data_IF_920337193291
#
_entry.id   IF_920337193291
#
_cell.length_a   1.000
_cell.length_b   1.000
_cell.length_c   1.000
_cell.angle_alpha   90.00
_cell.angle_beta   90.00
_cell.angle_gamma   90.00
#
_symmetry.space_group_name_H-M   'P 1'
#
loop_
_entity.id
_entity.type
_entity.pdbx_description
1 polymer ?
#
# COMPACT_ATOMS: atom_id res chain seq x y z
N UNK A 1 -30.28 -0.19 16.45
CA UNK A 1 -30.31 0.47 17.48
C UNK A 1 -29.27 0.59 18.31
N UNK A 2 -28.37 -0.68 18.26
CA UNK A 2 -27.19 -1.18 19.38
C UNK A 2 -25.60 -0.44 18.52
N UNK A 3 -25.67 -0.18 17.28
CA UNK A 3 -24.59 0.45 17.02
C UNK A 3 -24.27 2.02 17.31
N UNK A 4 -25.16 3.17 17.34
CA UNK A 4 -25.12 3.99 17.88
C UNK A 4 -24.23 4.37 18.86
N UNK A 5 -24.08 3.35 20.15
CA UNK A 5 -23.78 3.78 21.52
C UNK A 5 -21.84 3.09 21.59
N UNK A 6 -21.78 2.48 20.54
CA UNK A 6 -19.98 2.24 19.97
C UNK A 6 -19.21 3.19 20.29
N UNK A 7 -18.27 3.28 21.28
CA UNK A 7 -16.84 4.66 21.24
C UNK A 7 -16.58 4.51 19.84
N UNK A 8 -16.31 5.50 19.29
CA UNK A 8 -16.04 6.21 17.82
C UNK A 8 -14.66 5.34 17.72
N UNK A 9 -13.67 5.06 18.93
CA UNK A 9 -12.89 3.97 18.39
C UNK A 9 -12.68 2.89 18.11
N UNK A 10 -13.82 2.04 18.32
CA UNK A 10 -13.92 0.65 17.75
C UNK A 10 -14.70 0.40 17.04
N UNK A 11 -15.18 1.60 16.36
CA UNK A 11 -15.73 1.83 14.99
C UNK A 11 -14.60 2.04 13.97
N UNK A 12 -13.31 3.23 14.40
CA UNK A 12 -12.49 3.24 13.56
C UNK A 12 -11.48 2.20 13.62
N UNK A 13 -11.29 1.27 14.53
CA UNK A 13 -10.49 -0.29 14.61
C UNK A 13 -10.88 -1.03 14.21
N UNK A 14 -12.22 -1.14 14.11
CA UNK A 14 -13.30 -2.05 13.43
C UNK A 14 -12.77 -1.79 11.69
N UNK A 15 -13.01 -0.92 11.31
CA UNK A 15 -12.97 -0.57 10.04
C UNK A 15 -11.08 -0.77 9.19
N UNK A 16 -10.45 -0.04 10.04
CA UNK A 16 -9.03 -0.41 10.08
C UNK A 16 -8.50 -1.86 9.43
N UNK A 17 -9.11 -2.48 10.85
CA UNK A 17 -8.58 -4.00 10.75
C UNK A 17 -9.08 -4.88 9.18
N UNK A 18 -10.20 -4.70 9.17
CA UNK A 18 -10.96 -4.68 7.43
C UNK A 18 -10.60 -4.44 6.37
N UNK A 19 -9.48 -3.18 6.00
CA UNK A 19 -8.59 -3.08 5.98
C UNK A 19 -7.95 -3.66 5.45
N UNK A 20 -7.05 -3.56 6.67
CA UNK A 20 -5.81 -4.01 6.55
C UNK A 20 -5.92 -5.95 6.41
N UNK A 21 -6.87 -6.62 6.84
CA UNK A 21 -7.70 -7.83 6.17
C UNK A 21 -7.29 -7.81 5.11
N UNK A 22 -8.23 -7.17 4.41
CA UNK A 22 -8.71 -7.52 2.76
C UNK A 22 -7.40 -7.35 1.98
N UNK A 23 -6.33 -5.78 2.14
CA UNK A 23 -5.50 -5.43 1.91
C UNK A 23 -4.18 -6.82 1.42
N UNK A 24 -3.63 -7.49 3.22
CA UNK A 24 -3.09 -8.91 3.20
C UNK A 24 -3.61 -9.86 2.31
N UNK A 25 -4.81 -10.06 2.58
CA UNK A 25 -5.40 -11.36 1.90
C UNK A 25 -4.85 -10.98 0.36
N UNK A 26 -5.30 -10.12 -0.37
CA UNK A 26 -4.92 -9.86 -1.77
C UNK A 26 -3.26 -10.01 -1.99
N UNK A 27 -2.56 -9.11 -1.15
CA UNK A 27 -1.04 -9.44 -1.12
C UNK A 27 -1.10 -10.77 -0.85
N UNK A 28 -1.22 -12.06 -0.16
CA UNK A 28 -0.90 -13.23 0.00
C UNK A 28 -0.85 -13.87 -1.13
N UNK A 29 -2.43 -13.16 -2.28
CA UNK A 29 -2.61 -13.97 -3.55
C UNK A 29 -1.25 -13.74 -4.72
N UNK A 30 -1.02 -12.01 -4.25
CA UNK A 30 -0.46 -11.43 -5.38
C UNK A 30 1.20 -11.55 -5.29
N UNK A 31 1.51 -11.11 -4.13
CA UNK A 31 2.92 -11.71 -3.34
C UNK A 31 3.37 -9.82 -3.29
N UNK A 32 2.36 -9.00 -3.56
CA UNK A 32 2.98 -7.02 -3.08
C UNK A 32 1.87 -6.57 -3.51
N UNK A 33 1.67 -5.30 -3.19
CA UNK A 33 0.29 -4.64 -3.61
C UNK A 33 -0.36 -4.30 -2.38
N UNK A 34 -0.01 -4.95 -1.08
CA UNK A 34 -0.81 -4.55 -0.18
C UNK A 34 -0.95 -3.04 -0.06
N UNK A 35 0.17 -2.32 -0.07
CA UNK A 35 -0.01 -0.69 0.29
C UNK A 35 -1.19 -0.26 -0.84
N UNK A 36 -1.01 -0.86 -2.15
CA UNK A 36 -1.73 0.34 -3.20
C UNK A 36 -3.28 0.45 -2.87
N UNK A 37 -3.92 -0.87 -1.69
CA UNK A 37 -5.41 -0.95 -1.32
C UNK A 37 -5.23 -0.31 0.17
N UNK A 38 -4.40 -0.54 0.97
CA UNK A 38 -4.13 -0.32 2.67
C UNK A 38 -4.54 1.74 2.86
N UNK A 39 -3.38 1.76 2.10
CA UNK A 39 -2.92 3.00 1.87
C UNK A 39 -3.94 4.44 2.07
N UNK A 40 -4.27 4.11 0.80
CA UNK A 40 -5.27 4.93 0.10
C UNK A 40 -6.76 4.95 1.01
N UNK A 41 -7.19 3.92 1.02
CA UNK A 41 -8.48 3.69 2.61
C UNK A 41 -8.02 3.87 3.91
N UNK A 42 -6.87 3.42 4.37
CA UNK A 42 -6.49 4.03 5.52
C UNK A 42 -6.21 5.77 5.68
N UNK A 43 -6.01 6.02 5.02
CA UNK A 43 -5.64 7.75 4.87
C UNK A 43 -7.22 8.44 4.38
N UNK A 44 -7.68 7.34 4.69
CA UNK A 44 -9.63 7.91 4.35
C UNK A 44 -9.74 8.32 6.52
N UNK A 45 -9.22 7.45 7.20
CA UNK A 45 -9.24 7.23 8.52
C UNK A 45 -8.44 7.82 9.73
N UNK A 46 -7.16 8.35 8.83
CA UNK A 46 -6.18 8.04 9.63
C UNK A 46 -5.01 9.17 9.19
N UNK A 47 -4.07 9.85 9.52
CA UNK A 47 -2.74 10.84 9.06
C UNK A 47 -2.08 9.82 8.38
N UNK A 48 -1.39 10.20 7.24
CA UNK A 48 -0.61 9.60 6.20
C UNK A 48 0.95 9.31 6.98
N UNK A 49 1.62 10.28 7.78
CA UNK A 49 2.06 10.37 8.83
C UNK A 49 2.14 9.13 9.56
N UNK A 50 1.31 8.27 9.75
CA UNK A 50 1.11 7.35 10.74
C UNK A 50 0.87 6.20 9.97
N UNK A 51 -0.26 6.13 9.11
CA UNK A 51 -0.41 4.84 7.92
C UNK A 51 0.92 4.37 7.35
N UNK A 52 1.22 5.44 6.77
CA UNK A 52 2.54 5.06 5.92
C UNK A 52 3.40 4.02 6.45
N UNK A 53 4.14 4.51 8.18
CA UNK A 53 5.20 3.55 8.64
C UNK A 53 4.99 2.65 9.28
N UNK A 54 3.51 2.49 9.52
CA UNK A 54 2.21 1.30 9.79
C UNK A 54 2.29 0.61 8.90
N UNK A 55 1.75 0.84 7.28
CA UNK A 55 2.00 -0.47 6.44
C UNK A 55 3.37 -0.99 6.48
N UNK A 56 4.25 0.11 6.58
CA UNK A 56 5.65 -0.68 6.14
C UNK A 56 6.26 -1.79 7.30
N UNK A 57 5.84 -1.32 8.02
CA UNK A 57 6.20 -2.63 9.58
C UNK A 57 5.42 -3.98 9.49
N UNK A 58 3.95 -3.79 8.74
CA UNK A 58 3.24 -4.87 8.64
C UNK A 58 4.13 -5.57 6.91
N UNK A 59 4.59 -4.78 6.25
CA UNK A 59 4.85 -5.44 4.72
C UNK A 59 5.87 -6.01 4.99
N UNK A 60 7.15 -5.34 5.83
CA UNK A 60 8.28 -6.23 6.51
C UNK A 60 8.22 -7.02 7.08
N UNK A 61 7.44 -7.39 8.01
CA UNK A 61 6.87 -8.59 8.97
C UNK A 61 6.36 -9.83 7.82
N UNK A 62 6.00 -9.38 7.17
CA UNK A 62 5.06 -10.55 5.72
C UNK A 62 6.62 -10.85 4.74
N UNK A 63 6.97 -9.78 4.34
CA UNK A 63 8.38 -10.40 2.99
C UNK A 63 9.26 -11.10 4.45
N UNK A 64 9.66 -10.84 5.74
CA UNK A 64 10.54 -12.02 6.67
C UNK A 64 10.03 -13.00 6.40
N UNK A 65 8.99 -13.34 6.78
CA UNK A 65 7.63 -14.84 6.49
C UNK A 65 8.53 -15.49 5.54
N UNK A 66 7.74 -14.56 4.42
CA UNK A 66 8.20 -15.17 3.13
C UNK A 66 9.39 -15.55 2.53
N UNK A 67 10.55 -15.24 2.78
CA UNK A 67 11.38 -14.85 2.53
C UNK A 67 12.25 -15.89 3.43
N UNK A 68 11.76 -16.45 4.07
CA UNK A 68 12.67 -18.18 4.60
C UNK A 68 11.66 -18.99 3.88
N UNK A 69 11.13 -18.80 2.89
CA UNK A 69 9.92 -19.64 1.87
C UNK A 69 10.94 -19.81 0.65
N UNK A 70 11.58 -18.57 0.02
CA UNK A 70 11.94 -18.55 -0.90
C UNK A 70 13.80 -17.94 -1.41
N UNK A 71 14.58 -17.81 -0.27
CA UNK A 71 15.51 -17.71 -0.14
C UNK A 71 16.53 -18.18 -0.78
N UNK A 72 16.25 -19.68 -1.17
CA UNK A 72 17.15 -20.43 -2.36
C UNK A 72 17.15 -20.07 -3.39
N UNK A 73 15.84 -19.53 -3.62
CA UNK A 73 16.10 -19.37 -5.24
C UNK A 73 16.02 -17.82 -5.93
N UNK A 74 16.38 -17.19 -4.88
CA UNK A 74 17.08 -15.45 -5.14
C UNK A 74 17.95 -15.42 -6.10
N UNK A 75 18.11 -15.22 -7.19
CA UNK A 75 18.76 -13.93 -7.97
C UNK A 75 19.27 -12.84 -7.57
N UNK A 76 20.46 -12.77 -7.05
CA UNK A 76 21.29 -12.15 -6.13
C UNK A 76 21.49 -10.67 -7.66
N UNK A 77 21.21 -10.94 -9.06
CA UNK A 77 21.56 -10.09 -10.01
C UNK A 77 20.61 -8.94 -9.99
N UNK A 78 19.35 -9.83 -9.61
CA UNK A 78 17.93 -8.56 -9.49
C UNK A 78 17.62 -8.15 -8.33
N UNK A 79 17.95 -9.19 -7.38
CA UNK A 79 17.76 -8.14 -5.81
C UNK A 79 18.81 -7.36 -5.37
N UNK A 80 19.74 -7.02 -5.68
CA UNK A 80 20.58 -6.02 -5.13
C UNK A 80 20.47 -4.83 -5.72
N UNK A 81 19.86 -4.62 -7.09
CA UNK A 81 19.38 -3.39 -7.30
C UNK A 81 17.91 -2.96 -6.74
N UNK A 82 17.13 -3.91 -6.79
CA UNK A 82 16.00 -3.54 -5.75
C UNK A 82 16.52 -3.33 -4.97
N UNK A 83 16.73 -4.01 -3.25
CA UNK A 83 17.28 -3.46 -2.63
C UNK A 83 18.08 -1.95 -2.27
N UNK A 84 18.81 -1.19 -3.00
CA UNK A 84 19.31 -0.25 -3.47
C UNK A 84 17.98 0.44 -3.83
N UNK A 85 17.22 0.53 -5.12
CA UNK A 85 16.01 1.10 -4.93
C UNK A 85 15.33 1.34 -4.07
N UNK A 86 14.83 0.27 -3.22
CA UNK A 86 13.56 0.51 -2.30
C UNK A 86 14.64 1.49 -0.88
N UNK A 87 15.87 1.14 -0.90
CA UNK A 87 16.64 1.63 0.02
C UNK A 87 16.39 3.27 -0.11
N UNK A 88 16.92 3.46 -1.33
CA UNK A 88 16.81 5.16 -2.00
C UNK A 88 15.50 5.81 -1.50
N UNK A 89 14.72 4.90 -2.31
CA UNK A 89 13.28 5.20 -2.18
C UNK A 89 12.37 5.58 -0.76
N UNK A 90 12.94 4.57 0.21
CA UNK A 90 12.11 4.72 1.39
C UNK A 90 12.86 6.07 2.33
N UNK A 91 14.36 6.19 2.05
CA UNK A 91 15.42 7.35 2.68
C UNK A 91 14.05 8.68 2.31
N UNK A 92 14.08 8.73 0.80
CA UNK A 92 13.58 9.65 0.19
C UNK A 92 12.19 9.76 0.54
N UNK A 93 11.08 8.72 0.87
CA UNK A 93 9.92 8.82 1.23
C UNK A 93 10.03 9.21 2.62
N UNK A 94 10.59 8.89 3.61
CA UNK A 94 10.81 9.46 4.90
C UNK A 94 10.97 10.65 5.14
N UNK A 95 12.29 11.06 4.41
CA UNK A 95 12.90 12.50 4.35
C UNK A 95 11.40 13.34 3.75
N UNK A 96 10.39 13.18 2.99
CA UNK A 96 9.40 13.78 2.53
C UNK A 96 8.39 13.85 3.90
N UNK A 97 7.70 12.60 4.12
CA UNK A 97 6.68 12.42 4.79
C UNK A 97 7.11 13.03 6.47
N UNK A 98 8.65 13.28 6.60
CA UNK A 98 9.10 13.78 8.16
C UNK A 98 9.32 15.59 7.98
N UNK A 99 8.97 16.21 6.99
CA UNK A 99 9.74 17.43 6.38
C UNK A 99 8.36 18.10 5.76
N UNK A 100 7.56 17.59 5.41
CA UNK A 100 6.14 18.34 4.69
C UNK A 100 5.52 18.35 5.74
N UNK A 101 4.35 19.73 5.45
CA UNK A 101 3.17 19.21 6.26
C UNK A 101 2.42 18.44 6.05
N UNK A 102 1.33 17.67 7.13
CA UNK A 102 0.28 16.68 6.84
C UNK A 102 -0.54 17.16 5.52
N UNK A 103 -1.43 18.11 5.40
CA UNK A 103 -2.19 18.55 4.53
C UNK A 103 -1.39 18.10 3.23
N UNK A 104 -0.22 18.86 2.83
CA UNK A 104 0.16 19.13 1.44
C UNK A 104 0.49 17.76 0.80
N UNK A 105 0.84 16.93 2.20
CA UNK A 105 1.16 15.18 1.56
C UNK A 105 0.01 14.71 1.40
N UNK A 106 -0.93 14.57 2.10
CA UNK A 106 -2.31 14.67 2.07
C UNK A 106 -2.74 14.92 0.40
N UNK A 107 -2.56 16.15 0.28
CA UNK A 107 -3.13 16.62 -1.02
C UNK A 107 -2.58 15.66 -2.36
N UNK A 108 -1.24 15.90 -2.43
CA UNK A 108 -0.41 15.30 -3.14
C UNK A 108 -0.95 13.75 -3.91
N UNK A 109 -1.12 13.39 -2.39
CA UNK A 109 -1.50 12.03 -2.63
C UNK A 109 -2.57 11.49 -3.45
N UNK A 110 -3.63 12.34 -3.16
CA UNK A 110 -5.11 12.33 -3.08
C UNK A 110 -4.79 12.84 -4.76
N UNK A 111 -4.33 14.01 -5.29
CA UNK A 111 -4.05 14.53 -6.48
C UNK A 111 -3.34 13.11 -7.36
N UNK A 112 -2.45 12.84 -7.05
CA UNK A 112 -1.96 11.58 -7.27
C UNK A 112 -3.06 10.29 -7.43
N UNK A 113 -3.72 9.91 -6.60
CA UNK A 113 -4.82 8.99 -7.03
C UNK A 113 -5.92 9.30 -7.69
N UNK A 114 -6.30 10.25 -7.90
CA UNK A 114 -7.32 10.65 -8.40
C UNK A 114 -6.87 10.68 -10.21
N UNK A 115 -5.48 11.30 -10.48
CA UNK A 115 -4.74 11.40 -11.49
C UNK A 115 -4.78 10.00 -12.21
N UNK A 116 -4.58 9.27 -11.62
CA UNK A 116 -4.05 7.73 -12.03
C UNK A 116 -5.88 6.93 -11.90
N UNK A 117 -6.58 7.57 -11.45
CA UNK A 117 -8.12 6.80 -11.90
C UNK A 117 -8.25 7.41 -12.94
N UNK A 118 -8.31 8.55 -13.14
CA UNK A 118 -8.94 9.56 -14.16
C UNK A 118 -7.93 8.36 -15.79
N UNK A 119 -6.45 8.68 -15.42
CA UNK A 119 -5.95 8.03 -16.29
C UNK A 119 -6.50 5.92 -16.50
N UNK A 120 -6.63 5.46 -16.01
CA UNK A 120 -7.48 4.34 -16.35
C UNK A 120 -8.79 4.32 -16.71
N UNK A 121 -9.29 5.21 -16.49
CA UNK A 121 -10.53 5.58 -16.71
C UNK A 121 -11.05 6.21 -18.29
N UNK A 122 -9.84 6.50 -18.67
CA UNK A 122 -9.82 7.03 -20.28
C UNK A 122 -8.68 5.87 -20.87
N UNK A 123 -7.84 5.03 -20.27
CA UNK A 123 -7.29 3.87 -20.98
C UNK A 123 -7.34 2.60 -21.19
N UNK A 124 -9.13 2.49 -21.15
CA UNK A 124 -9.52 1.00 -21.10
C UNK A 124 -9.73 0.77 -22.39
N UNK A 125 -9.15 0.67 -23.44
CA UNK A 125 -9.15 -0.12 -24.31
C UNK A 125 -7.51 -0.60 -25.03
N UNK A 126 -7.69 -1.78 -24.83
CA UNK A 126 -6.60 -2.67 -25.45
C UNK A 126 -5.85 -4.01 -24.35
N UNK A 127 -6.67 -4.55 -23.62
CA UNK A 127 -6.23 -5.89 -23.07
C UNK A 127 -7.88 -6.89 -23.52
N UNK A 128 -8.47 -7.13 -25.21
CA UNK A 128 -9.25 -8.13 -25.14
C UNK A 128 -8.00 -8.95 -25.99
N UNK A 129 -7.26 -9.76 -25.71
CA UNK A 129 -7.00 -10.85 -26.50
C UNK A 129 -7.46 -11.39 -27.42
N UNK A 130 -6.33 -11.17 -29.04
CA UNK A 130 -6.46 -11.87 -30.26
C UNK A 130 -6.17 -13.24 -30.19
N UNK A 131 -6.86 -13.96 -30.24
CA UNK A 131 -6.76 -15.41 -30.69
C UNK A 131 -5.85 -15.70 -32.02
N UNK A 132 -4.39 -15.96 -31.61
CA UNK A 132 -4.11 -15.90 -32.91
C UNK A 132 -4.36 -17.48 -33.44
N UNK A 133 -4.80 -17.85 -34.64
CA UNK A 133 -4.77 -18.69 -36.09
C UNK A 133 -3.78 -19.48 -36.29
#
# INVERSE_FOLDING_TARGET
>A
MMFSQLDPLLLLLTYGSIIVFIAFFIRAMTGFGSALISIPLLALLFDLKTVVPLEAILEVAISLLLLRTVYRDIDRRTLIPMIIGVALGSLLGVYGLTTVETPIIKRIFGVAIIGYALYLATNQRETVYQPTN
#
